data_IF_074699287814
#
_entry.id   IF_074699287814
#
_cell.length_a   1.000
_cell.length_b   1.000
_cell.length_c   1.000
_cell.angle_alpha   90.00
_cell.angle_beta   90.00
_cell.angle_gamma   90.00
#
_symmetry.space_group_name_H-M   'P 1'
#
loop_
_entity.id
_entity.type
_entity.pdbx_description
1 polymer ?
#
# COMPACT_ATOMS: atom_id res chain seq x y z
N UNK A 1 -15.78 -28.97 18.16
CA UNK A 1 -17.24 -28.67 18.37
C UNK A 1 -17.29 -27.32 18.72
N UNK A 2 -17.96 -26.42 18.10
CA UNK A 2 -18.78 -25.14 18.22
C UNK A 2 -19.16 -24.99 16.91
N UNK A 3 -20.23 -24.74 16.92
CA UNK A 3 -21.07 -24.77 15.33
C UNK A 3 -21.04 -23.09 15.61
N UNK A 4 -20.89 -22.10 14.69
CA UNK A 4 -21.55 -20.91 14.26
C UNK A 4 -22.77 -21.23 13.62
N UNK A 5 -23.61 -20.44 13.88
CA UNK A 5 -24.96 -20.13 13.80
C UNK A 5 -25.08 -18.60 12.52
N UNK A 6 -24.98 -19.54 11.46
CA UNK A 6 -25.04 -18.19 10.47
C UNK A 6 -26.88 -18.39 10.80
N UNK A 7 -27.72 -17.35 11.53
CA UNK A 7 -28.80 -16.81 11.45
C UNK A 7 -28.62 -15.37 11.94
N UNK A 8 -29.31 -14.66 11.01
CA UNK A 8 -29.75 -13.09 11.25
C UNK A 8 -29.49 -11.73 9.80
N UNK A 9 -29.72 -12.42 8.66
CA UNK A 9 -29.97 -11.32 8.02
C UNK A 9 -30.84 -11.22 6.84
N UNK A 10 -31.33 -12.38 6.92
CA UNK A 10 -32.11 -12.79 5.05
C UNK A 10 -33.41 -12.68 5.81
N UNK A 11 -34.27 -12.81 7.36
CA UNK A 11 -35.59 -12.29 7.54
C UNK A 11 -36.39 -11.04 7.70
N UNK A 12 -35.76 -10.15 6.92
CA UNK A 12 -36.72 -8.80 7.00
C UNK A 12 -36.91 -8.40 5.54
N UNK A 13 -37.07 -9.04 4.46
CA UNK A 13 -37.43 -8.73 3.06
C UNK A 13 -38.89 -8.99 2.99
N UNK A 14 -39.27 -10.74 3.73
CA UNK A 14 -40.93 -11.16 3.19
C UNK A 14 -42.17 -10.92 3.89
N UNK A 15 -42.71 -10.52 4.69
CA UNK A 15 -43.56 -9.83 5.40
C UNK A 15 -44.05 -8.07 4.85
N UNK A 16 -44.16 -8.21 3.33
CA UNK A 16 -44.84 -6.85 2.86
C UNK A 16 -45.80 -7.81 2.39
N UNK A 17 -47.23 -8.45 3.18
CA UNK A 17 -48.12 -8.75 2.66
C UNK A 17 -48.72 -7.88 2.18
N UNK A 18 -49.35 -7.03 0.85
CA UNK A 18 -50.15 -6.07 0.31
C UNK A 18 -51.83 -6.87 1.05
N UNK A 19 -52.22 -6.70 1.81
CA UNK A 19 -54.23 -6.73 1.76
C UNK A 19 -54.57 -6.13 0.75
N UNK A 20 -54.96 -6.55 -0.21
CA UNK A 20 -56.03 -5.97 -1.56
C UNK A 20 -57.38 -5.49 -0.44
N UNK A 21 -57.65 -4.51 -0.45
CA UNK A 21 -59.05 -4.19 0.00
C UNK A 21 -60.48 -4.38 -1.04
N UNK A 22 -61.15 -5.49 -0.27
CA UNK A 22 -62.46 -5.74 -0.90
C UNK A 22 -63.31 -4.27 -1.37
N UNK A 23 -64.11 -4.48 -2.85
CA UNK A 23 -64.86 -3.68 -3.10
C UNK A 23 -66.11 -3.58 -2.63
N UNK A 24 -66.28 -2.76 -1.57
CA UNK A 24 -67.99 -2.41 -0.85
C UNK A 24 -67.87 -1.52 -0.68
N UNK A 25 -68.83 -0.17 -1.07
CA UNK A 25 -69.69 0.60 -0.10
C UNK A 25 -68.97 2.23 -0.71
N UNK A 26 -69.79 2.81 -1.23
CA UNK A 26 -69.73 4.63 -1.57
C UNK A 26 -69.78 5.26 -0.21
N UNK A 27 -68.07 5.60 0.39
CA UNK A 27 -67.92 6.49 1.55
C UNK A 27 -67.47 7.94 0.58
N UNK A 28 -68.07 8.54 0.18
CA UNK A 28 -67.88 10.20 -0.62
C UNK A 28 -66.63 11.04 0.40
N UNK A 29 -66.25 11.58 -0.91
CA UNK A 29 -64.69 12.26 -0.55
C UNK A 29 -64.45 12.97 0.47
N UNK A 30 -64.09 12.65 1.89
CA UNK A 30 -63.85 13.41 2.66
C UNK A 30 -62.81 14.70 1.96
N UNK A 31 -63.00 15.87 3.13
CA UNK A 31 -62.26 16.91 2.71
C UNK A 31 -60.30 16.22 2.63
N UNK A 32 -60.01 16.18 1.18
CA UNK A 32 -58.87 15.95 0.98
C UNK A 32 -58.20 17.10 1.65
N UNK A 33 -57.11 16.93 2.35
CA UNK A 33 -55.81 17.94 2.94
C UNK A 33 -55.22 18.12 1.17
N UNK A 34 -55.61 19.41 0.94
CA UNK A 34 -55.09 19.96 0.00
C UNK A 34 -53.58 20.78 1.22
N UNK A 35 -52.59 20.22 0.47
CA UNK A 35 -51.32 20.35 0.76
C UNK A 35 -51.18 22.49 0.29
N UNK A 36 -51.48 23.02 0.94
CA UNK A 36 -50.77 24.85 0.22
C UNK A 36 -49.86 24.56 -0.91
N UNK A 37 -50.46 24.85 -1.85
CA UNK A 37 -49.18 24.81 -3.32
C UNK A 37 -48.16 25.15 -3.53
N UNK A 38 -47.96 26.11 -2.21
CA UNK A 38 -46.70 26.61 -1.50
C UNK A 38 -46.12 25.52 -0.63
N UNK A 39 -46.62 24.61 -0.01
CA UNK A 39 -45.64 23.58 0.53
C UNK A 39 -45.33 22.48 -0.66
N UNK A 40 -45.73 21.99 -1.69
CA UNK A 40 -45.61 21.07 -2.80
C UNK A 40 -44.44 21.70 -3.58
N UNK A 41 -44.74 23.37 -3.72
CA UNK A 41 -43.42 24.20 -4.50
C UNK A 41 -41.96 24.25 -3.60
N UNK A 42 -42.45 24.26 -2.75
CA UNK A 42 -41.14 24.60 -1.55
C UNK A 42 -40.45 22.96 -1.48
N UNK A 43 -41.31 21.88 -1.70
CA UNK A 43 -40.58 20.85 -1.43
C UNK A 43 -39.76 20.61 -2.63
N UNK A 44 -40.31 20.96 -3.94
CA UNK A 44 -39.63 20.75 -4.93
C UNK A 44 -38.86 21.75 -5.17
N UNK A 45 -38.75 22.86 -4.63
CA UNK A 45 -37.60 23.85 -4.84
C UNK A 45 -36.16 23.60 -4.04
N UNK A 46 -36.42 22.88 -3.02
CA UNK A 46 -35.67 21.84 -2.02
C UNK A 46 -35.03 20.68 -2.74
N UNK A 47 -35.82 20.28 -3.04
CA UNK A 47 -35.40 19.01 -3.74
C UNK A 47 -34.56 19.49 -4.95
N UNK A 48 -34.72 20.71 -5.62
CA UNK A 48 -34.20 20.74 -7.00
C UNK A 48 -33.10 21.35 -6.73
N UNK A 49 -32.62 22.47 -5.12
CA UNK A 49 -31.49 23.41 -5.06
C UNK A 49 -30.73 22.41 -4.07
N UNK A 50 -31.35 21.35 -3.59
CA UNK A 50 -30.21 20.60 -2.50
C UNK A 50 -30.12 19.57 -3.33
N UNK A 51 -30.91 18.60 -3.77
CA UNK A 51 -30.81 17.49 -3.96
C UNK A 51 -30.62 16.96 -5.33
N UNK A 52 -30.64 17.89 -6.97
CA UNK A 52 -29.75 17.86 -8.09
C UNK A 52 -28.29 18.14 -8.01
N UNK A 53 -27.85 19.05 -7.15
CA UNK A 53 -26.65 19.23 -6.76
C UNK A 53 -25.76 18.35 -5.88
N UNK A 54 -26.30 17.51 -4.89
CA UNK A 54 -26.32 16.65 -4.22
C UNK A 54 -26.10 15.57 -4.81
N UNK A 55 -26.69 15.08 -5.64
CA UNK A 55 -26.73 14.01 -6.38
C UNK A 55 -25.84 13.96 -7.85
N UNK A 56 -25.53 15.05 -8.00
CA UNK A 56 -24.37 15.19 -9.12
C UNK A 56 -22.99 15.07 -8.47
N UNK A 57 -22.80 15.64 -7.09
CA UNK A 57 -21.82 15.73 -5.99
C UNK A 57 -21.20 14.07 -5.64
N UNK A 58 -22.62 13.61 -5.40
CA UNK A 58 -22.01 11.83 -5.12
C UNK A 58 -22.08 11.20 -6.62
N UNK A 59 -22.35 11.65 -7.85
CA UNK A 59 -21.67 11.07 -8.66
C UNK A 59 -20.87 11.56 -9.44
N UNK A 60 -20.17 12.34 -9.64
CA UNK A 60 -18.81 12.72 -9.57
C UNK A 60 -17.91 13.02 -8.31
N UNK A 61 -18.27 12.36 -7.11
CA UNK A 61 -17.14 12.20 -6.33
C UNK A 61 -16.42 10.77 -6.47
N UNK A 62 -17.33 9.79 -6.69
CA UNK A 62 -17.18 8.36 -7.04
C UNK A 62 -15.91 7.73 -8.25
N UNK A 63 -16.06 9.10 -8.97
CA UNK A 63 -14.55 8.95 -9.74
C UNK A 63 -13.36 9.89 -9.47
N UNK A 64 -13.01 10.15 -8.43
CA UNK A 64 -12.03 10.48 -7.88
C UNK A 64 -11.44 9.96 -6.28
N UNK A 65 -10.57 9.80 -5.86
CA UNK A 65 -9.92 9.80 -4.21
C UNK A 65 -9.09 10.89 -4.22
N UNK A 66 -9.36 11.35 -2.92
CA UNK A 66 -8.37 11.98 -2.23
C UNK A 66 -6.80 11.59 -1.70
N UNK A 67 -6.48 12.76 -1.50
CA UNK A 67 -5.18 12.01 -1.13
C UNK A 67 -4.88 13.09 -0.06
N UNK A 68 -5.01 13.37 1.44
CA UNK A 68 -4.30 13.74 2.26
C UNK A 68 -3.39 13.56 3.40
N UNK A 69 -2.71 14.29 3.99
CA UNK A 69 -1.45 14.14 5.08
C UNK A 69 -2.00 12.68 5.81
N UNK A 70 -1.46 11.85 5.63
CA UNK A 70 -1.57 10.97 6.50
C UNK A 70 -0.83 10.84 8.25
N UNK A 71 -0.25 10.08 8.55
CA UNK A 71 0.90 10.29 9.82
C UNK A 71 2.94 9.95 9.61
N UNK A 72 3.34 10.53 10.55
CA UNK A 72 4.73 10.10 10.34
C UNK A 72 5.17 9.46 11.41
N UNK A 73 5.02 8.54 11.21
CA UNK A 73 5.65 7.12 12.79
C UNK A 73 6.77 7.36 12.68
N UNK A 74 6.82 7.19 14.09
CA UNK A 74 8.40 7.42 14.55
C UNK A 74 8.98 5.14 14.23
N UNK A 75 9.90 5.37 14.13
CA UNK A 75 10.23 3.94 13.96
C UNK A 75 11.42 3.50 14.91
N UNK A 76 10.89 2.82 15.98
CA UNK A 76 11.36 2.27 16.87
C UNK A 76 11.95 1.04 17.23
N UNK A 77 13.21 0.36 17.88
CA UNK A 77 12.94 -0.67 18.46
C UNK A 77 12.34 -1.33 19.81
N UNK A 78 11.17 -0.56 20.29
CA UNK A 78 10.86 -0.43 21.35
C UNK A 78 9.47 -1.16 21.45
N UNK A 79 9.47 -2.27 22.46
CA UNK A 79 8.30 -3.04 22.22
C UNK A 79 7.26 -2.67 23.08
N UNK A 80 7.33 -1.23 23.30
CA UNK A 80 5.95 -0.29 23.67
C UNK A 80 5.22 0.02 22.52
N UNK A 81 5.81 0.03 21.50
CA UNK A 81 5.04 0.36 20.10
C UNK A 81 4.59 -1.09 19.84
N UNK A 82 2.87 -1.09 19.98
CA UNK A 82 2.23 -1.97 19.83
C UNK A 82 0.96 -1.33 19.19
N UNK A 83 -0.08 -2.22 18.89
CA UNK A 83 -1.54 -2.20 18.04
C UNK A 83 -1.98 -1.66 18.57
N UNK A 84 -2.89 -0.44 19.42
CA UNK A 84 -3.84 0.17 19.46
C UNK A 84 -5.16 -0.92 19.21
N UNK A 85 -6.08 -0.04 20.23
CA UNK A 85 -7.67 -0.90 19.76
C UNK A 85 -8.14 -0.61 18.25
N UNK A 86 -8.04 0.42 17.94
CA UNK A 86 -7.72 1.38 16.48
C UNK A 86 -7.26 -0.01 15.49
N UNK A 87 -6.43 -0.67 15.75
CA UNK A 87 -5.39 -1.37 14.25
C UNK A 87 -4.33 -0.43 14.68
N UNK A 88 -3.88 0.56 14.83
CA UNK A 88 -2.63 1.60 14.67
C UNK A 88 -1.54 1.01 15.71
N UNK A 89 -0.50 1.19 15.22
CA UNK A 89 0.88 1.21 16.24
C UNK A 89 1.16 2.25 16.47
N UNK A 90 1.00 2.28 17.78
CA UNK A 90 1.52 3.78 18.86
C UNK A 90 2.13 3.20 20.23
N UNK A 91 2.70 3.98 20.42
CA UNK A 91 3.70 4.09 21.59
C UNK A 91 2.82 4.39 23.24
N UNK A 92 2.58 4.57 24.39
CA UNK A 92 1.93 4.31 25.62
C UNK A 92 1.81 5.55 25.99
N UNK A 93 2.22 6.71 24.99
CA UNK A 93 1.74 8.45 24.94
C UNK A 93 1.12 8.84 23.79
N UNK A 94 0.45 7.61 22.98
CA UNK A 94 -0.26 7.91 21.72
C UNK A 94 0.87 8.38 20.70
N UNK A 95 2.00 8.45 20.63
CA UNK A 95 3.04 8.80 19.69
C UNK A 95 2.82 7.73 18.55
N UNK A 96 2.34 7.89 16.96
CA UNK A 96 2.49 7.02 16.08
C UNK A 96 3.78 6.18 16.03
N UNK A 97 3.63 4.85 15.93
CA UNK A 97 5.55 4.57 15.81
C UNK A 97 5.32 3.32 14.77
N UNK A 98 6.31 2.77 14.30
CA UNK A 98 6.33 1.20 13.52
C UNK A 98 7.67 0.58 14.36
N UNK A 99 7.35 -0.57 14.56
CA UNK A 99 8.74 -1.57 15.27
C UNK A 99 9.64 -1.89 14.09
N UNK A 100 11.05 -1.35 14.27
CA UNK A 100 11.84 -2.23 13.90
C UNK A 100 12.14 -3.93 14.41
N UNK A 101 12.33 -4.97 13.95
CA UNK A 101 12.83 -5.89 14.66
C UNK A 101 13.81 -6.47 14.84
N UNK A 102 14.69 -6.53 15.77
CA UNK A 102 15.99 -6.76 15.28
C UNK A 102 16.18 -8.41 16.28
N UNK A 103 17.42 -8.97 16.70
CA UNK A 103 18.05 -9.81 17.34
C UNK A 103 18.17 -9.58 18.80
N UNK A 104 17.89 -9.89 19.42
CA UNK A 104 18.08 -9.51 21.33
C UNK A 104 19.66 -9.32 21.37
N UNK A 105 20.18 -7.93 21.68
CA UNK A 105 21.48 -7.58 21.91
C UNK A 105 22.28 -7.10 20.86
N UNK A 106 21.47 -6.95 19.63
CA UNK A 106 21.73 -6.43 18.40
C UNK A 106 21.55 -4.97 18.15
N UNK A 107 20.39 -4.77 18.60
CA UNK A 107 19.82 -3.14 18.66
C UNK A 107 20.89 -2.67 19.45
N UNK A 108 21.42 -0.94 19.35
CA UNK A 108 21.53 0.07 19.94
C UNK A 108 20.59 0.67 20.33
N UNK A 109 21.25 1.66 21.41
CA UNK A 109 19.86 2.91 21.88
C UNK A 109 20.45 3.96 20.49
N UNK A 110 19.17 4.83 20.26
CA UNK A 110 19.42 5.57 19.40
C UNK A 110 18.96 6.99 19.76
N UNK A 111 20.01 8.13 19.25
CA UNK A 111 19.85 9.30 19.53
C UNK A 111 19.28 10.02 18.23
N UNK A 112 18.14 11.23 18.58
CA UNK A 112 17.29 11.29 17.89
C UNK A 112 15.95 10.81 17.58
N UNK A 113 15.70 10.66 16.06
CA UNK A 113 14.36 9.84 15.77
C UNK A 113 14.48 9.85 14.25
N UNK A 114 14.19 8.77 13.65
CA UNK A 114 14.03 8.79 12.21
C UNK A 114 12.51 8.39 12.41
N UNK A 115 11.53 9.07 10.89
CA UNK A 115 10.64 8.96 10.47
C UNK A 115 10.01 8.56 9.48
N UNK A 116 9.11 7.49 9.08
CA UNK A 116 9.28 7.45 8.22
C UNK A 116 7.59 7.99 8.09
N UNK A 117 6.96 8.04 6.88
CA UNK A 117 5.44 8.90 6.55
C UNK A 117 4.58 8.25 5.34
N UNK A 118 3.13 7.96 5.38
CA UNK A 118 2.35 7.65 5.24
C UNK A 118 1.71 8.68 3.95
N UNK A 119 0.72 8.59 3.40
CA UNK A 119 -0.52 9.13 2.65
C UNK A 119 -1.59 8.91 3.04
N UNK A 120 -2.59 9.12 3.84
CA UNK A 120 -4.17 8.39 3.67
C UNK A 120 -4.69 8.95 2.95
N UNK A 121 -4.97 7.80 1.67
CA UNK A 121 -6.11 7.80 0.31
C UNK A 121 -7.23 7.20 0.88
N UNK A 122 -8.30 7.96 0.63
CA UNK A 122 -10.10 7.17 0.66
C UNK A 122 -10.47 7.71 -0.91
N UNK A 123 -11.38 6.65 -1.05
CA UNK A 123 -13.10 7.57 -1.93
C UNK A 123 -13.12 8.93 -1.82
N UNK A 124 -13.05 9.64 -2.93
CA UNK A 124 -13.87 11.01 -2.33
C UNK A 124 -15.33 10.74 -2.42
N UNK A 125 -15.44 11.34 -1.23
CA UNK A 125 -17.17 11.57 -0.72
C UNK A 125 -17.68 13.18 -1.67
N UNK A 126 -19.00 13.07 -1.11
CA UNK A 126 -19.63 14.55 -1.83
C UNK A 126 -19.89 15.37 -1.44
N UNK A 127 -19.04 15.63 -0.23
CA UNK A 127 -18.18 16.67 0.35
C UNK A 127 -17.25 17.26 0.20
N UNK A 128 -15.79 16.09 -0.08
CA UNK A 128 -14.88 16.60 -0.18
C UNK A 128 -14.90 17.11 -1.97
N UNK A 129 -15.60 16.56 -2.95
CA UNK A 129 -15.84 17.04 -3.79
C UNK A 129 -16.69 18.98 -4.01
N UNK A 130 -16.94 18.62 -3.30
CA UNK A 130 -17.92 20.16 -3.00
C UNK A 130 -16.54 20.93 -2.54
N UNK A 131 -16.08 20.98 -1.64
CA UNK A 131 -14.73 21.54 -1.55
C UNK A 131 -13.85 21.83 -2.27
N UNK A 132 -14.01 20.95 -2.96
CA UNK A 132 -12.60 20.81 -4.15
C UNK A 132 -13.10 21.40 -5.35
N UNK A 133 -14.30 21.63 -6.06
CA UNK A 133 -15.31 22.44 -7.02
C UNK A 133 -14.99 24.09 -6.61
N UNK A 134 -15.41 24.11 -5.01
CA UNK A 134 -15.43 25.51 -4.55
C UNK A 134 -14.03 26.08 -4.21
N UNK A 135 -12.57 25.08 -3.93
CA UNK A 135 -11.58 26.04 -4.27
C UNK A 135 -10.88 25.84 -2.86
N UNK A 136 -12.35 25.10 -2.09
CA UNK A 136 -11.79 25.18 0.07
C UNK A 136 -11.09 23.66 0.61
N UNK A 137 -10.81 22.74 -0.45
CA UNK A 137 -9.43 21.81 0.25
C UNK A 137 -8.56 22.30 0.83
N UNK A 138 -8.02 21.78 1.41
CA UNK A 138 -6.89 22.23 2.46
C UNK A 138 -5.59 21.90 0.77
N UNK A 139 -4.73 22.98 1.26
CA UNK A 139 -3.37 23.25 0.19
C UNK A 139 -2.64 21.59 0.15
N UNK A 140 -2.50 20.92 1.04
CA UNK A 140 -2.17 19.59 1.12
C UNK A 140 -2.82 18.63 0.57
N UNK A 141 -4.18 18.66 0.67
CA UNK A 141 -5.01 17.69 -0.18
C UNK A 141 -5.20 17.76 -1.80
N UNK A 142 -4.93 16.99 -1.92
CA UNK A 142 -4.93 16.68 -3.85
C UNK A 142 -6.24 15.25 -4.45
N UNK A 143 -7.42 15.89 -4.97
CA UNK A 143 -8.26 15.16 -5.48
C UNK A 143 -8.07 14.80 -6.76
N UNK A 144 -7.54 13.00 -6.73
CA UNK A 144 -6.74 12.11 -7.58
C UNK A 144 -8.05 11.56 -8.53
N UNK A 145 -8.03 12.15 -9.81
CA UNK A 145 -8.75 10.78 -10.89
C UNK A 145 -8.68 9.50 -10.27
N UNK A 146 -9.56 8.87 -10.45
CA UNK A 146 -9.33 6.81 -10.29
C UNK A 146 -8.96 6.43 -11.07
N UNK A 147 -9.44 6.93 -12.37
CA UNK A 147 -8.72 6.41 -13.55
C UNK A 147 -7.24 6.78 -13.75
N UNK A 148 -6.45 7.66 -13.04
CA UNK A 148 -5.16 7.89 -12.99
C UNK A 148 -4.94 6.97 -11.65
N UNK A 149 -5.11 7.01 -10.56
CA UNK A 149 -4.84 6.18 -9.38
C UNK A 149 -4.88 4.77 -9.48
N UNK A 150 -6.10 3.94 -10.17
CA UNK A 150 -6.68 2.81 -10.15
C UNK A 150 -6.12 2.34 -11.31
N UNK A 151 -6.26 3.23 -12.14
CA UNK A 151 -5.85 2.82 -13.99
C UNK A 151 -7.19 1.61 -14.16
N UNK A 152 -6.87 0.72 -14.71
CA UNK A 152 -7.80 -0.52 -14.94
C UNK A 152 -7.74 -1.96 -13.69
N UNK A 153 -7.24 -1.53 -12.59
CA UNK A 153 -6.62 -2.32 -11.94
C UNK A 153 -7.91 -2.82 -10.56
N UNK A 154 -8.38 -3.77 -10.80
CA UNK A 154 -9.81 -4.00 -9.58
C UNK A 154 -9.19 -3.32 -8.26
N UNK A 155 -10.50 -2.94 -7.47
CA UNK A 155 -9.83 -2.65 -6.13
C UNK A 155 -9.32 -3.49 -5.17
N UNK A 156 -9.42 -4.85 -5.38
CA UNK A 156 -9.58 -5.69 -4.47
C UNK A 156 -8.07 -5.66 -4.86
N UNK A 157 -7.33 -5.58 -5.82
CA UNK A 157 -6.16 -6.13 -6.09
C UNK A 157 -5.13 -5.52 -5.89
N UNK A 158 -5.64 -3.99 -5.77
CA UNK A 158 -4.48 -2.46 -5.19
C UNK A 158 -4.49 -2.87 -3.81
N UNK A 159 -4.88 -3.61 -2.78
CA UNK A 159 -4.64 -4.04 -1.76
C UNK A 159 -3.50 -5.32 -1.75
N UNK A 160 -3.38 -5.84 -2.45
CA UNK A 160 -2.26 -7.37 -2.44
C UNK A 160 -1.29 -6.26 -3.22
N UNK A 161 -1.41 -5.43 -4.04
CA UNK A 161 -0.04 -5.11 -4.35
C UNK A 161 0.86 -4.01 -3.59
N UNK A 162 -0.03 -2.84 -2.83
CA UNK A 162 0.62 -2.41 -1.88
C UNK A 162 0.95 -3.20 -0.70
N UNK A 163 0.67 -4.56 -0.06
CA UNK A 163 1.42 -5.23 0.65
C UNK A 163 2.31 -5.83 0.29
N UNK A 164 2.57 -6.19 -0.99
CA UNK A 164 3.44 -6.79 -1.79
C UNK A 164 4.66 -5.72 -2.08
N UNK A 165 4.57 -4.73 -2.30
CA UNK A 165 5.04 -3.71 -2.01
C UNK A 165 6.30 -3.33 -0.94
N UNK A 166 5.07 -3.23 0.62
CA UNK A 166 5.97 -3.07 1.28
C UNK A 166 6.62 -4.30 2.34
N UNK A 167 6.50 -5.43 1.72
CA UNK A 167 6.75 -6.82 1.78
C UNK A 167 8.53 -6.18 0.80
N UNK A 168 8.19 -5.89 0.19
CA UNK A 168 9.54 -5.66 -0.75
C UNK A 168 10.34 -4.43 -0.45
N UNK A 169 9.62 -3.33 -0.10
CA UNK A 169 10.24 -2.60 0.68
C UNK A 169 11.34 -2.73 2.21
N UNK A 170 10.24 -3.19 2.80
CA UNK A 170 11.50 -4.28 4.21
C UNK A 170 12.67 -4.77 3.88
N UNK A 171 12.53 -5.77 3.14
CA UNK A 171 13.47 -6.74 2.55
C UNK A 171 14.49 -5.57 1.91
N UNK A 172 14.40 -5.26 0.66
CA UNK A 172 15.23 -4.44 0.22
C UNK A 172 16.15 -3.33 1.09
N UNK A 173 15.23 -2.89 2.02
CA UNK A 173 15.75 -1.66 2.94
C UNK A 173 16.83 -2.35 3.98
N UNK A 174 16.38 -3.93 4.54
CA UNK A 174 17.43 -4.82 5.06
C UNK A 174 18.64 -5.08 4.58
N UNK A 175 18.44 -5.51 2.80
CA UNK A 175 19.15 -5.96 2.28
C UNK A 175 20.30 -4.61 2.46
N UNK A 176 19.79 -3.59 1.88
CA UNK A 176 21.01 -2.45 1.47
C UNK A 176 21.51 -2.08 3.02
N UNK A 177 20.86 -1.80 4.47
CA UNK A 177 21.49 -1.46 5.36
C UNK A 177 22.32 -2.35 5.79
N UNK A 178 22.31 -3.49 5.69
CA UNK A 178 23.44 -4.60 6.11
C UNK A 178 24.15 -4.57 5.11
N UNK A 179 24.55 -4.66 4.10
CA UNK A 179 25.50 -4.77 2.88
C UNK A 179 26.04 -3.37 2.86
N UNK A 180 25.95 -2.24 3.17
CA UNK A 180 26.30 -0.79 3.68
C UNK A 180 27.11 -1.21 5.32
N UNK A 181 26.28 -1.84 5.78
CA UNK A 181 27.56 -1.91 7.11
C UNK A 181 28.36 -2.84 7.28
N UNK A 182 28.74 -3.78 5.63
CA UNK A 182 29.60 -4.77 5.20
C UNK A 182 29.25 -6.08 5.97
N UNK A 183 28.14 -6.48 6.22
CA UNK A 183 27.48 -7.91 6.39
C UNK A 183 27.26 -8.74 5.07
N UNK A 184 27.45 -9.53 5.21
CA UNK A 184 27.25 -10.90 3.73
C UNK A 184 25.66 -10.82 4.00
N UNK A 185 25.39 -10.75 3.02
CA UNK A 185 24.38 -10.62 2.51
C UNK A 185 24.03 -11.17 0.85
N UNK A 186 22.69 -12.05 0.79
CA UNK A 186 23.10 -12.66 -0.47
C UNK A 186 20.97 -12.24 -1.11
N UNK A 187 21.24 -12.43 -2.90
CA UNK A 187 19.26 -12.87 -2.86
C UNK A 187 19.64 -13.98 -3.44
N UNK A 188 18.90 -15.11 -3.10
CA UNK A 188 18.61 -16.43 -3.92
C UNK A 188 17.37 -16.78 -4.28
N UNK A 189 17.25 -17.12 -5.63
CA UNK A 189 16.29 -17.39 -6.17
C UNK A 189 15.28 -18.23 -5.22
N UNK A 190 13.83 -17.73 -5.33
CA UNK A 190 13.09 -18.50 -4.66
C UNK A 190 11.53 -18.97 -5.34
N UNK A 191 11.90 -19.26 -6.71
CA UNK A 191 10.09 -19.25 -7.61
C UNK A 191 10.06 -18.11 -8.11
N UNK A 192 8.49 -17.73 -8.57
CA UNK A 192 7.95 -16.90 -9.35
C UNK A 192 6.64 -16.52 -8.39
N UNK A 193 6.70 -14.90 -7.77
CA UNK A 193 5.55 -14.52 -7.01
C UNK A 193 4.18 -14.19 -8.29
N UNK A 194 3.51 -14.71 -7.45
CA UNK A 194 2.16 -13.94 -8.60
C UNK A 194 1.78 -12.52 -8.17
N UNK A 195 1.73 -11.85 -8.86
CA UNK A 195 1.59 -9.89 -8.59
C UNK A 195 0.03 -10.03 -9.28
N UNK A 196 -0.89 -11.04 -10.35
CA UNK A 196 -2.11 -10.49 -10.70
C UNK A 196 -2.66 -12.15 -10.91
N UNK A 197 -3.94 -12.10 -10.77
CA UNK A 197 -4.89 -13.43 -11.09
C UNK A 197 -5.75 -12.39 -11.97
N UNK A 198 -5.82 -12.87 -13.31
CA UNK A 198 -6.71 -12.30 -14.08
C UNK A 198 -8.17 -13.13 -13.95
N UNK A 199 -9.16 -12.28 -13.87
CA UNK A 199 -10.60 -12.85 -13.51
C UNK A 199 -11.04 -13.48 -14.65
N UNK A 200 -11.67 -14.94 -14.16
CA UNK A 200 -12.44 -15.99 -15.35
C UNK A 200 -10.97 -16.74 -16.06
N UNK A 201 -9.68 -16.70 -15.27
CA UNK A 201 -8.96 -17.49 -15.94
C UNK A 201 -8.85 -19.01 -15.58
N UNK A 202 -7.81 -19.86 -15.83
CA UNK A 202 -7.72 -20.96 -15.55
C UNK A 202 -6.84 -20.90 -14.13
N UNK A 203 -6.11 -20.01 -13.57
CA UNK A 203 -5.12 -19.45 -12.51
C UNK A 203 -6.39 -19.68 -11.17
N UNK A 204 -7.35 -18.47 -11.25
CA UNK A 204 -8.50 -17.66 -10.85
C UNK A 204 -9.27 -19.05 -10.60
N UNK A 205 -9.85 -19.54 -11.10
CA UNK A 205 -10.42 -21.11 -10.98
C UNK A 205 -9.91 -22.23 -10.30
N UNK A 206 -8.44 -22.25 -10.07
CA UNK A 206 -7.76 -22.82 -9.67
C UNK A 206 -7.55 -22.54 -7.57
N UNK A 207 -7.88 -21.39 -7.55
CA UNK A 207 -8.20 -20.86 -6.37
C UNK A 207 -6.30 -19.86 -6.45
N UNK A 208 -5.23 -19.99 -7.17
CA UNK A 208 -4.32 -19.13 -7.18
C UNK A 208 -4.36 -17.84 -6.61
N UNK A 209 -4.34 -16.94 -5.69
CA UNK A 209 -3.93 -15.70 -5.78
C UNK A 209 -2.51 -14.96 -5.86
N UNK A 210 -2.97 -13.75 -5.82
CA UNK A 210 -2.03 -12.38 -5.37
C UNK A 210 -1.21 -13.05 -4.51
N UNK A 211 0.15 -12.71 -4.11
CA UNK A 211 1.36 -13.02 -3.56
C UNK A 211 1.29 -14.45 -2.86
N UNK A 212 0.62 -15.45 -4.24
CA UNK A 212 1.18 -16.75 -4.00
C UNK A 212 2.59 -16.77 -4.57
N UNK A 213 3.41 -18.05 -4.14
CA UNK A 213 4.39 -18.45 -4.63
C UNK A 213 4.60 -19.66 -5.30
N UNK A 214 5.13 -19.78 -6.57
CA UNK A 214 4.89 -21.05 -7.54
C UNK A 214 6.55 -21.44 -7.85
N UNK A 215 6.45 -22.55 -7.24
CA UNK A 215 7.96 -22.63 -6.91
C UNK A 215 8.90 -24.16 -7.99
N UNK A 216 7.04 -24.89 -8.25
CA UNK A 216 7.64 -26.15 -9.40
C UNK A 216 6.60 -25.84 -10.62
N UNK A 217 6.99 -26.67 -11.63
CA UNK A 217 5.79 -26.78 -12.80
C UNK A 217 5.93 -28.87 -12.73
N UNK A 218 5.01 -29.15 -12.68
CA UNK A 218 5.18 -30.36 -12.52
C UNK A 218 5.80 -31.40 -11.89
N UNK A 219 6.17 -30.83 -10.97
CA UNK A 219 7.04 -31.25 -9.99
C UNK A 219 8.70 -30.76 -10.46
N UNK A 220 9.26 -30.09 -11.11
CA UNK A 220 10.62 -29.78 -11.81
C UNK A 220 10.48 -27.99 -11.34
N UNK A 221 11.38 -27.56 -10.86
CA UNK A 221 11.50 -26.63 -9.38
C UNK A 221 11.58 -25.63 -10.64
N UNK A 222 11.36 -23.99 -10.10
CA UNK A 222 11.50 -23.02 -11.27
C UNK A 222 11.87 -21.81 -10.31
N UNK A 223 12.92 -21.21 -10.71
CA UNK A 223 13.38 -20.12 -10.13
C UNK A 223 13.25 -18.90 -10.20
N UNK A 224 12.86 -18.56 -11.62
CA UNK A 224 12.62 -17.22 -12.28
C UNK A 224 11.25 -17.81 -13.10
N UNK A 225 10.95 -16.25 -13.48
CA UNK A 225 9.59 -15.88 -14.56
C UNK A 225 10.43 -16.83 -16.23
N UNK A 226 11.45 -16.69 -16.13
CA UNK A 226 12.11 -17.12 -17.60
C UNK A 226 11.93 -18.94 -18.02
N UNK A 227 12.21 -19.35 -16.25
CA UNK A 227 12.11 -20.97 -16.03
C UNK A 227 10.57 -21.31 -16.43
N UNK A 228 9.86 -20.51 -15.25
CA UNK A 228 8.17 -20.99 -15.57
C UNK A 228 7.69 -21.04 -16.90
N UNK A 229 8.16 -19.75 -17.55
CA UNK A 229 7.45 -19.66 -19.18
C UNK A 229 8.24 -20.60 -19.67
N UNK A 230 9.49 -20.97 -19.28
CA UNK A 230 9.78 -22.52 -20.24
C UNK A 230 9.70 -23.75 -19.97
N UNK A 231 8.93 -24.11 -18.73
CA UNK A 231 8.20 -25.05 -18.03
C UNK A 231 6.54 -25.34 -18.91
N UNK A 232 6.23 -23.92 -18.85
CA UNK A 232 4.66 -24.13 -19.38
C UNK A 232 4.82 -24.01 -21.49
N UNK A 233 5.54 -23.45 -21.58
CA UNK A 233 5.99 -23.55 -23.14
C UNK A 233 5.62 -24.38 -24.04
N UNK A 234 6.48 -26.06 -23.68
CA UNK A 234 5.99 -26.88 -24.13
C UNK A 234 4.56 -27.38 -24.22
N UNK A 235 3.67 -27.36 -23.43
CA UNK A 235 2.23 -28.14 -22.66
C UNK A 235 1.34 -27.28 -23.55
N UNK A 236 0.91 -28.19 -24.39
CA UNK A 236 -0.55 -27.92 -25.28
C UNK A 236 -1.82 -27.21 -24.10
N UNK A 237 -2.93 -26.67 -24.51
CA UNK A 237 -3.63 -25.86 -24.35
C UNK A 237 -4.84 -27.47 -24.06
N UNK A 238 -5.72 -27.25 -22.85
CA UNK A 238 -6.35 -28.43 -22.16
C UNK A 238 -5.47 -29.09 -21.62
N UNK A 239 -4.48 -29.46 -21.48
CA UNK A 239 -3.58 -29.81 -20.63
C UNK A 239 -3.68 -29.69 -19.05
N UNK A 240 -3.87 -30.37 -18.36
CA UNK A 240 -3.19 -30.16 -17.00
C UNK A 240 -2.31 -30.06 -16.88
N UNK A 241 -1.86 -29.42 -15.23
CA UNK A 241 -0.33 -28.74 -15.15
C UNK A 241 -0.43 -28.89 -13.26
N UNK A 242 0.79 -29.50 -13.28
CA UNK A 242 0.29 -29.47 -11.23
C UNK A 242 1.24 -28.18 -10.64
N UNK A 243 1.15 -27.54 -10.28
CA UNK A 243 2.31 -26.00 -9.77
C UNK A 243 2.37 -27.03 -8.56
N UNK A 244 3.30 -26.61 -7.60
CA UNK A 244 3.93 -26.04 -6.35
C UNK A 244 3.77 -24.97 -6.00
N UNK A 245 2.50 -24.54 -5.01
CA UNK A 245 2.41 -23.44 -4.33
C UNK A 245 2.25 -22.88 -3.09
N UNK A 246 3.23 -22.10 -3.25
CA UNK A 246 3.30 -21.36 -1.51
C UNK A 246 1.98 -20.13 -1.41
N UNK A 247 0.98 -20.66 -0.27
CA UNK A 247 0.20 -19.56 -0.53
C UNK A 247 0.62 -18.32 0.45
N UNK A 248 0.09 -17.10 -0.22
CA UNK A 248 0.71 -15.69 0.94
C UNK A 248 -0.03 -15.95 2.19
N UNK A 249 -1.42 -16.87 2.22
CA UNK A 249 -2.19 -16.61 3.06
C UNK A 249 -1.86 -17.76 4.53
N UNK A 250 -0.71 -18.28 3.48
CA UNK A 250 -0.16 -19.38 4.55
C UNK A 250 -0.37 -20.60 4.33
N UNK A 251 -0.21 -21.61 5.72
CA UNK A 251 -0.93 -22.99 4.94
C UNK A 251 -0.02 -24.48 4.58
N UNK A 252 1.14 -23.50 4.61
CA UNK A 252 2.21 -24.65 4.01
C UNK A 252 1.72 -24.58 2.17
N UNK A 253 2.77 -25.47 1.64
CA UNK A 253 2.64 -26.16 0.14
C UNK A 253 1.95 -26.99 -0.15
N UNK A 254 1.12 -26.22 -0.73
CA UNK A 254 0.15 -27.15 -2.29
C UNK A 254 -0.01 -27.54 -3.13
N UNK A 255 -0.04 -28.34 -3.88
CA UNK A 255 -0.57 -28.52 -5.07
C UNK A 255 -1.59 -28.56 -5.73
N UNK A 256 -1.32 -27.95 -6.28
CA UNK A 256 -2.45 -27.63 -7.21
C UNK A 256 -2.63 -27.76 -8.63
N UNK A 257 -3.67 -28.45 -8.87
CA UNK A 257 -4.23 -28.98 -10.54
C UNK A 257 -4.56 -27.85 -11.20
N UNK A 258 -4.25 -27.54 -12.79
CA UNK A 258 -4.53 -26.29 -13.00
C UNK A 258 -4.62 -26.60 -14.30
N UNK A 259 -5.56 -26.47 -15.27
CA UNK A 259 -6.29 -26.97 -16.73
C UNK A 259 -5.81 -25.77 -17.63
N UNK A 260 -4.48 -25.87 -18.58
CA UNK A 260 -4.19 -24.49 -18.99
C UNK A 260 -5.14 -24.59 -20.17
N UNK A 261 -5.70 -23.05 -20.56
CA UNK A 261 -6.49 -23.06 -21.75
C UNK A 261 -5.59 -22.40 -23.03
N UNK A 262 -6.51 -22.31 -24.23
CA UNK A 262 -5.73 -21.03 -25.16
C UNK A 262 -6.07 -19.48 -24.56
N UNK A 263 -5.01 -18.80 -25.17
CA UNK A 263 -5.27 -17.40 -24.24
C UNK A 263 -6.06 -17.07 -25.08
N UNK A 264 -6.80 -15.82 -24.60
CA UNK A 264 -7.58 -15.19 -25.25
C UNK A 264 -7.14 -14.19 -26.46
N UNK A 265 -8.02 -13.30 -27.07
CA UNK A 265 -7.31 -12.65 -28.70
C UNK A 265 -6.96 -11.54 -27.68
N UNK A 266 -7.00 -10.52 -27.10
CA UNK A 266 -6.12 -9.58 -26.79
C UNK A 266 -4.66 -10.21 -26.08
N UNK A 267 -4.48 -11.56 -25.45
CA UNK A 267 -3.26 -11.48 -25.34
C UNK A 267 -2.65 -12.21 -26.26
N UNK A 268 -2.84 -12.60 -27.73
CA UNK A 268 -2.36 -13.44 -28.79
C UNK A 268 -2.01 -12.03 -29.50
N UNK A 269 -2.80 -10.63 -29.76
CA UNK A 269 -2.64 -9.49 -29.83
C UNK A 269 -1.00 -9.33 -29.60
N UNK A 270 -0.70 -9.77 -28.26
CA UNK A 270 0.85 -9.63 -28.03
C UNK A 270 2.18 -10.16 -28.08
N UNK A 271 1.79 -11.33 -29.13
CA UNK A 271 2.60 -12.41 -29.43
C UNK A 271 2.64 -13.83 -28.81
N UNK A 272 1.52 -13.95 -28.15
CA UNK A 272 1.11 -15.31 -27.79
C UNK A 272 0.47 -16.56 -27.78
N UNK A 273 0.13 -16.39 -29.38
CA UNK A 273 -0.40 -17.27 -30.28
C UNK A 273 0.29 -18.79 -30.13
N UNK A 274 -0.39 -19.32 -29.86
CA UNK A 274 -0.43 -21.18 -29.78
C UNK A 274 0.37 -21.72 -28.36
N UNK A 275 0.46 -20.65 -27.97
CA UNK A 275 0.78 -20.43 -26.44
C UNK A 275 -0.02 -21.01 -25.59
N UNK A 276 -0.28 -22.03 -24.55
CA UNK A 276 -0.86 -22.36 -23.18
C UNK A 276 -1.21 -20.92 -22.53
N UNK A 277 -2.08 -20.72 -21.59
CA UNK A 277 -2.45 -19.79 -20.73
C UNK A 277 -2.88 -20.39 -19.51
N UNK A 278 -2.18 -19.46 -18.43
CA UNK A 278 -2.36 -19.72 -17.11
C UNK A 278 -3.53 -18.46 -16.62
N UNK A 279 -3.32 -17.28 -17.18
CA UNK A 279 -3.81 -16.33 -16.71
C UNK A 279 -3.52 -15.65 -15.21
N UNK A 280 -2.21 -15.78 -15.23
CA UNK A 280 -1.15 -14.83 -13.90
C UNK A 280 -0.47 -13.54 -14.47
N UNK A 281 -0.25 -12.60 -14.08
CA UNK A 281 1.14 -11.72 -14.16
C UNK A 281 2.00 -12.24 -13.11
N UNK A 282 3.29 -12.40 -13.32
CA UNK A 282 4.35 -13.29 -12.25
C UNK A 282 5.51 -12.02 -12.46
N UNK A 283 6.51 -12.40 -11.29
CA UNK A 283 7.98 -11.93 -11.33
C UNK A 283 8.49 -12.75 -10.58
N UNK A 284 10.26 -12.60 -10.65
CA UNK A 284 11.06 -13.14 -9.79
C UNK A 284 11.19 -12.76 -8.35
N UNK A 285 10.87 -14.16 -8.07
CA UNK A 285 10.95 -13.65 -6.21
C UNK A 285 12.56 -14.31 -6.21
N UNK A 286 13.35 -12.97 -5.39
CA UNK A 286 14.28 -13.70 -4.40
C UNK A 286 13.82 -13.56 -3.09
N UNK A 287 14.37 -14.67 -2.29
CA UNK A 287 14.38 -14.82 -0.72
C UNK A 287 16.19 -14.53 -0.53
N UNK A 288 15.91 -13.52 0.37
CA UNK A 288 17.03 -12.65 0.94
C UNK A 288 18.02 -14.28 2.19
N UNK A 289 18.83 -14.07 1.69
CA UNK A 289 19.67 -14.71 3.14
C UNK A 289 20.82 -13.70 3.72
N UNK A 290 19.95 -13.06 4.59
CA UNK A 290 20.27 -12.39 5.71
C UNK A 290 21.35 -12.94 7.03
N UNK A 291 22.16 -12.13 7.22
CA UNK A 291 22.99 -12.93 8.65
C UNK A 291 22.75 -13.08 9.79
N UNK A 292 20.95 -12.63 9.87
CA UNK A 292 20.33 -12.87 11.14
C UNK A 292 18.66 -12.26 10.80
N UNK A 293 17.42 -12.43 11.45
CA UNK A 293 16.28 -11.48 10.63
C UNK A 293 16.42 -10.42 11.32
N UNK A 294 15.65 -9.59 10.65
CA UNK A 294 15.39 -8.36 10.35
C UNK A 294 13.72 -8.26 9.65
N UNK A 295 13.34 -7.26 10.43
CA UNK A 295 11.58 -6.62 9.85
C UNK A 295 11.12 -5.47 10.36
N UNK A 296 10.06 -5.18 9.53
CA UNK A 296 9.76 -4.47 10.37
C UNK A 296 7.98 -4.32 10.32
N UNK A 297 7.28 -4.26 11.75
CA UNK A 297 6.41 -3.93 11.43
C UNK A 297 5.43 -3.06 11.71
N UNK A 298 4.64 -2.35 10.45
CA UNK A 298 4.34 -1.48 10.15
C UNK A 298 3.07 -1.04 9.92
N UNK A 299 1.77 -2.10 10.69
CA UNK A 299 0.75 -2.00 11.12
C UNK A 299 0.08 -2.75 9.48
N UNK A 300 -1.47 -1.52 9.41
CA UNK A 300 -1.96 -1.37 7.77
C UNK A 300 -1.22 -0.41 7.10
N UNK A 301 -0.10 -0.10 6.80
CA UNK A 301 0.74 0.76 6.32
C UNK A 301 1.24 -0.06 4.95
N UNK A 302 0.72 0.75 3.61
CA UNK A 302 1.45 -0.45 2.69
C UNK A 302 2.10 0.86 1.62
N UNK A 303 2.62 -0.16 0.51
CA UNK A 303 3.46 0.77 -0.52
C UNK A 303 4.76 0.97 0.07
N UNK A 304 5.76 0.79 -1.19
CA UNK A 304 7.10 0.84 -1.18
C UNK A 304 7.62 2.12 -0.50
N UNK A 305 7.15 3.10 -0.66
CA UNK A 305 7.67 4.20 -0.35
C UNK A 305 8.44 4.71 1.29
N UNK A 306 8.60 4.14 1.96
CA UNK A 306 9.42 3.34 3.23
C UNK A 306 10.82 3.29 3.43
N UNK A 307 11.27 2.60 2.11
CA UNK A 307 12.55 1.54 1.95
C UNK A 307 13.62 2.83 2.47
N UNK A 308 13.89 3.95 2.15
CA UNK A 308 14.96 4.65 2.58
C UNK A 308 14.81 4.98 4.00
N UNK A 309 13.46 5.20 4.71
CA UNK A 309 13.53 5.56 6.23
C UNK A 309 13.91 4.03 6.60
N UNK A 310 13.24 2.84 6.45
CA UNK A 310 13.41 1.87 6.86
C UNK A 310 15.27 1.29 7.06
N UNK A 311 16.05 1.75 5.85
CA UNK A 311 17.17 1.36 5.66
C UNK A 311 17.63 2.31 6.63
N UNK A 312 17.93 3.49 6.81
CA UNK A 312 18.13 4.46 7.51
C UNK A 312 18.01 3.89 9.17
N UNK A 313 16.75 3.34 9.34
CA UNK A 313 16.42 3.11 10.74
C UNK A 313 17.52 1.42 11.44
N UNK A 314 17.24 0.56 10.14
CA UNK A 314 18.48 -0.53 10.44
C UNK A 314 19.34 0.23 10.57
N UNK A 315 20.40 0.61 9.70
CA UNK A 315 21.80 1.06 10.26
C UNK A 315 21.67 1.94 11.08
N UNK A 316 21.16 2.64 11.49
CA UNK A 316 21.10 3.40 13.11
C UNK A 316 21.01 2.41 13.90
N UNK A 317 20.01 2.14 14.41
CA UNK A 317 19.85 0.48 15.48
C UNK A 317 20.95 -0.71 14.80
N UNK A 318 21.65 -0.77 14.31
CA UNK A 318 22.57 -1.50 14.09
C UNK A 318 24.20 -0.99 14.41
N UNK A 319 24.26 0.16 14.37
CA UNK A 319 25.35 0.58 14.77
C UNK A 319 25.34 1.63 15.96
N UNK A 320 26.12 2.76 16.10
CA UNK A 320 26.28 3.68 17.75
C UNK A 320 25.07 3.78 17.73
N UNK A 321 23.88 4.12 17.21
CA UNK A 321 22.32 4.94 17.33
C UNK A 321 22.90 6.78 17.21
N UNK A 322 23.85 6.78 16.59
CA UNK A 322 24.06 8.40 16.19
C UNK A 322 23.79 8.88 14.64
N UNK A 323 23.37 8.01 13.73
CA UNK A 323 23.63 8.36 12.86
C UNK A 323 22.93 9.81 11.87
N UNK A 324 21.57 10.15 13.03
CA UNK A 324 21.16 11.34 12.86
C UNK A 324 21.33 12.57 13.47
N UNK A 325 22.88 12.24 13.81
CA UNK A 325 23.50 13.12 14.58
C UNK A 325 22.53 13.61 15.63
N UNK A 326 21.26 13.24 16.42
CA UNK A 326 20.39 13.78 17.43
C UNK A 326 19.15 14.40 16.74
N UNK A 327 19.26 14.88 15.04
CA UNK A 327 18.03 15.33 14.81
C UNK A 327 16.70 14.43 14.79
N UNK A 328 15.85 15.42 14.39
CA UNK A 328 14.57 14.29 13.95
C UNK A 328 14.18 14.35 12.46
N UNK A 329 14.53 13.37 11.80
CA UNK A 329 14.77 13.14 10.47
C UNK A 329 14.00 12.42 9.89
N UNK A 330 13.29 12.74 8.70
CA UNK A 330 12.21 12.02 8.24
C UNK A 330 12.91 11.22 6.66
N UNK A 331 11.99 10.83 6.10
CA UNK A 331 13.07 10.33 4.89
C UNK A 331 11.53 9.37 4.49
N UNK A 332 11.03 9.70 2.75
CA UNK A 332 10.88 8.71 1.86
C UNK A 332 11.42 8.05 0.68
N UNK A 333 10.98 7.66 -0.16
CA UNK A 333 11.99 6.72 -1.13
C UNK A 333 11.73 5.36 -1.16
N UNK A 334 11.81 4.43 -2.53
CA UNK A 334 11.78 3.38 -2.89
C UNK A 334 13.15 3.18 -2.12
N UNK A 335 13.79 2.00 -1.78
CA UNK A 335 15.27 1.41 -2.32
C UNK A 335 15.61 0.51 -2.58
N UNK A 336 16.67 0.11 -3.46
CA UNK A 336 16.41 -1.13 -4.28
C UNK A 336 18.28 -1.44 -3.84
N UNK A 337 18.62 -2.48 -4.33
CA UNK A 337 19.54 -3.66 -3.46
C UNK A 337 21.05 -2.94 -3.71
N UNK A 338 20.79 -1.62 -4.63
CA UNK A 338 22.43 -1.46 -4.78
C UNK A 338 22.13 0.31 -3.98
N UNK A 339 20.95 0.29 -3.58
CA UNK A 339 20.90 1.56 -2.38
C UNK A 339 20.78 3.26 -3.15
N UNK A 340 19.64 2.66 -4.00
CA UNK A 340 19.34 3.99 -4.84
C UNK A 340 17.93 3.96 -4.45
N UNK A 341 17.62 5.85 -4.54
CA UNK A 341 16.04 6.04 -3.98
C UNK A 341 15.41 6.71 -5.22
N UNK A 342 13.83 5.33 -5.52
CA UNK A 342 13.22 5.85 -6.27
C UNK A 342 12.08 6.53 -6.62
N UNK A 343 11.15 6.69 -6.71
CA UNK A 343 10.31 7.77 -7.06
C UNK A 343 9.12 7.16 -5.88
N UNK A 344 8.18 8.05 -5.73
CA UNK A 344 7.38 7.82 -4.68
C UNK A 344 6.01 9.34 -5.37
N UNK A 345 4.84 8.53 -4.86
CA UNK A 345 3.39 9.14 -4.65
C UNK A 345 3.19 10.11 -3.42
N UNK A 346 2.64 10.98 -3.92
CA UNK A 346 1.74 12.36 -2.35
C UNK A 346 2.87 12.78 -1.73
N UNK A 347 4.01 13.21 -2.19
CA UNK A 347 4.77 13.87 -1.63
C UNK A 347 4.37 14.95 -0.60
N UNK A 348 3.75 15.91 -0.96
CA UNK A 348 3.15 17.48 -1.17
C UNK A 348 2.34 16.79 0.30
N UNK A 349 1.59 15.53 0.67
CA UNK A 349 0.93 15.42 1.50
C UNK A 349 2.19 14.65 2.45
N UNK A 350 3.03 14.01 2.23
CA UNK A 350 4.17 13.48 3.47
C UNK A 350 4.89 14.85 3.52
N UNK A 351 5.34 15.75 3.12
CA UNK A 351 5.43 17.44 3.83
C UNK A 351 4.97 17.61 4.85
N UNK A 352 3.51 18.06 4.52
CA UNK A 352 2.90 18.67 5.73
C UNK A 352 2.60 17.48 6.54
N UNK A 353 2.55 15.96 6.57
CA UNK A 353 2.54 15.09 7.78
C UNK A 353 3.71 15.23 8.65
N UNK A 354 5.03 15.20 7.92
CA UNK A 354 6.52 14.93 8.59
C UNK A 354 6.89 16.57 8.91
N UNK A 355 6.15 17.73 8.71
CA UNK A 355 6.35 19.05 9.44
C UNK A 355 5.15 19.26 10.53
N UNK A 356 3.89 18.55 10.29
CA UNK A 356 2.81 18.43 11.67
C UNK A 356 3.91 17.90 12.64
N UNK A 357 4.72 16.74 12.08
CA UNK A 357 5.15 15.41 13.50
C UNK A 357 6.67 16.15 13.88
N UNK A 358 6.56 17.22 13.41
CA UNK A 358 7.73 18.56 13.75
C UNK A 358 9.53 17.39 13.33
N UNK A 359 9.51 17.46 12.58
CA UNK A 359 10.82 16.52 11.30
C UNK A 359 11.53 17.90 11.55
N UNK A 360 12.72 17.97 11.31
CA UNK A 360 13.74 19.20 11.06
C UNK A 360 14.06 18.93 10.11
N UNK A 361 14.37 17.69 9.17
CA UNK A 361 14.79 17.31 8.35
C UNK A 361 14.04 16.16 7.33
N UNK A 362 13.55 16.19 5.92
CA UNK A 362 13.06 15.37 5.38
C UNK A 362 13.49 15.08 3.81
N UNK A 363 14.11 14.03 3.93
CA UNK A 363 14.96 13.29 2.59
C UNK A 363 13.51 12.98 1.77
N UNK A 364 14.17 13.65 0.34
CA UNK A 364 12.91 13.13 -0.58
C UNK A 364 13.73 12.59 -2.14
N UNK A 365 13.34 11.91 -2.79
CA UNK A 365 13.92 11.97 -4.34
C UNK A 365 14.02 12.89 -4.72
N UNK A 366 14.63 12.70 -5.95
CA UNK A 366 14.92 13.73 -6.17
C UNK A 366 14.23 14.80 -7.56
N UNK A 367 13.24 13.66 -7.61
CA UNK A 367 12.58 14.21 -8.97
C UNK A 367 11.33 14.46 -8.14
N UNK A 368 11.05 14.82 -6.83
CA UNK A 368 9.71 15.31 -5.92
C UNK A 368 10.01 16.33 -5.28
N UNK A 369 11.77 16.89 -5.18
CA UNK A 369 11.79 17.77 -4.22
C UNK A 369 11.20 19.33 -4.57
N UNK A 370 11.10 19.56 -5.51
CA UNK A 370 10.19 20.63 -6.51
C UNK A 370 8.73 20.39 -5.21
N UNK A 371 7.86 19.83 -6.06
CA UNK A 371 6.39 19.90 -4.93
C UNK A 371 6.73 19.47 -3.26
N UNK A 372 7.50 18.76 -3.18
CA UNK A 372 7.85 18.64 -1.62
C UNK A 372 8.44 20.53 -0.93
N UNK A 373 9.51 21.31 -1.65
CA UNK A 373 9.64 22.45 -0.95
C UNK A 373 8.44 23.54 -1.14
N UNK A 374 7.43 23.34 -2.11
CA UNK A 374 6.07 23.76 -2.13
C UNK A 374 5.49 24.30 -1.22
N UNK A 375 5.59 23.05 -0.37
CA UNK A 375 4.72 23.15 0.59
C UNK A 375 5.49 22.88 2.05
N UNK A 376 6.83 23.16 2.24
CA UNK A 376 7.42 22.35 3.42
C UNK A 376 7.30 24.16 3.74
N UNK A 377 7.17 24.23 5.33
CA UNK A 377 6.95 25.50 6.09
C UNK A 377 8.72 25.50 6.48
N UNK A 378 9.19 26.88 7.62
CA UNK A 378 10.65 27.64 7.90
C UNK A 378 11.13 26.81 8.44
N UNK A 379 10.48 25.65 9.05
CA UNK A 379 11.19 24.67 10.00
C UNK A 379 11.68 23.54 9.42
N UNK A 380 11.18 23.16 8.42
CA UNK A 380 11.53 21.52 7.75
C UNK A 380 12.82 22.07 6.44
N UNK A 381 13.74 21.28 6.39
CA UNK A 381 14.75 21.01 5.67
C UNK A 381 14.53 20.14 4.76
N UNK A 382 13.64 20.37 3.73
CA UNK A 382 13.72 19.34 2.73
C UNK A 382 14.94 18.98 1.64
N UNK A 383 15.40 17.80 1.81
CA UNK A 383 16.40 17.34 0.88
C UNK A 383 16.69 16.44 -0.08
N UNK A 384 16.85 16.57 -1.34
CA UNK A 384 16.58 16.01 -2.63
C UNK A 384 17.76 14.95 -2.61
N UNK A 385 17.78 13.54 -2.75
CA UNK A 385 18.18 12.71 -3.14
C UNK A 385 18.31 11.30 -4.24
N UNK A 386 19.27 10.60 -4.29
CA UNK A 386 18.85 9.76 -5.27
C UNK A 386 19.68 8.70 -4.97
N UNK A 387 20.52 8.41 -3.52
CA UNK A 387 20.87 7.44 -3.26
C UNK A 387 21.35 7.43 -1.72
N UNK A 388 20.99 6.32 -0.87
CA UNK A 388 21.78 5.90 0.24
C UNK A 388 23.33 6.98 0.44
N UNK A 389 24.41 6.57 -0.26
CA UNK A 389 25.51 6.82 0.10
C UNK A 389 25.44 8.66 0.07
N UNK A 390 24.24 9.13 -0.81
CA UNK A 390 23.91 10.55 -0.94
C UNK A 390 23.38 11.02 0.60
N UNK A 391 22.85 10.76 1.28
CA UNK A 391 21.73 10.42 2.61
C UNK A 391 22.80 10.51 3.63
N UNK A 392 23.70 9.22 3.66
CA UNK A 392 24.70 9.19 4.60
C UNK A 392 25.83 10.43 4.88
N UNK A 393 25.83 10.61 3.55
CA UNK A 393 27.20 11.86 3.38
C UNK A 393 26.75 13.28 4.17
N UNK A 394 25.23 13.19 3.39
CA UNK A 394 24.63 14.45 4.04
C UNK A 394 24.50 14.64 5.87
N UNK A 395 23.76 13.76 5.95
CA UNK A 395 23.51 13.39 7.26
C UNK A 395 25.05 13.71 8.14
N UNK A 396 26.26 12.80 7.78
CA UNK A 396 27.90 13.36 8.73
C UNK A 396 28.19 14.69 8.83
N UNK A 397 27.87 15.49 7.05
CA UNK A 397 28.36 16.50 6.90
C UNK A 397 27.56 17.79 7.46
N UNK A 398 26.35 17.68 7.41
CA UNK A 398 25.61 18.84 7.98
C UNK A 398 25.05 18.66 8.97
N UNK A 399 24.73 17.13 9.96
CA UNK A 399 24.06 17.01 10.75
C UNK A 399 25.00 16.44 11.90
N UNK A 400 25.89 16.03 11.74
CA UNK A 400 26.97 15.56 12.94
C UNK A 400 26.68 14.04 13.03
N UNK A 401 26.24 13.49 11.95
CA UNK A 401 26.13 11.83 12.49
C UNK A 401 27.35 11.19 12.05
N UNK A 402 27.10 10.36 13.04
CA UNK A 402 28.29 9.17 13.10
C UNK A 402 27.72 8.22 12.23
N UNK A 403 28.50 7.87 10.52
CA UNK A 403 28.10 7.23 9.66
C UNK A 403 29.03 6.09 9.87
N UNK A 404 28.77 4.73 9.66
CA UNK A 404 30.07 3.88 9.70
C UNK A 404 30.27 3.63 8.28
N UNK A 405 31.63 3.14 8.32
CA UNK A 405 32.18 2.98 7.34
C UNK A 405 32.87 4.26 6.09
N UNK A 406 32.55 5.26 6.77
CA UNK A 406 32.64 6.71 6.11
C UNK A 406 34.29 7.21 7.43
N UNK A 407 35.35 6.61 7.29
CA UNK A 407 36.49 6.88 7.90
C UNK A 407 36.64 8.69 8.00
N UNK A 408 36.97 9.07 9.15
CA UNK A 408 36.79 10.49 9.36
C UNK A 408 38.42 11.19 8.54
N UNK A 409 38.40 10.81 7.29
CA UNK A 409 39.36 11.33 6.54
C UNK A 409 38.80 13.65 6.38
N UNK A 410 39.55 13.69 7.18
CA UNK A 410 39.60 15.38 6.98
C UNK A 410 38.95 16.16 7.95
N UNK A 411 39.50 15.84 9.16
CA UNK A 411 40.42 17.17 10.43
C UNK A 411 41.33 17.31 9.89
N UNK A 412 42.03 18.28 9.18
CA UNK A 412 42.99 18.75 9.34
C UNK A 412 43.27 20.26 9.55
#
# INVERSE_FOLDING_TARGET
>A
MATWEEHGAVRAMNDIQMTVPSPDGPAGPGPGTRWPGFLVSLVLLVAIVVGVPTAIAVHEANGYYLFSPGTAPLITTSTQCRTGGDGELALPDGTPCVRLVLPAGKAHPVKGSLLMVDVEVGQAGPVDWAEWELGLLGKQDQMVPAAEYVGTTPTSELGCQDTQEMVSADQYAALAALARLDYKVAEIPDGVQVDEVLGSTPAWQAGINCNDVITAVNGRPVLSFQEFGKALAPVPAGTVVVLTDYPAAGGGVKRIKVRLTRPPASVVAQGFEGKSYLGVEVQDRVKLQLPFPVSVEAGEIGGPSAGLAFTLAIMDSLSNGELTGGHKVAATGTMDAAGDVGQVGGVQEKTAAVEKAGAQVFFVPQAEYQDAESVAGHHLVVVPVTSLSQVLQILRQRYGGDVPGLSSAGKA
#
